data_IF_928673948913
#
_entry.id   IF_928673948913
#
_cell.length_a   1.000
_cell.length_b   1.000
_cell.length_c   1.000
_cell.angle_alpha   90.00
_cell.angle_beta   90.00
_cell.angle_gamma   90.00
#
_symmetry.space_group_name_H-M   'P 1'
#
loop_
_entity.id
_entity.type
_entity.pdbx_description
1 polymer ?
#
# COMPACT_ATOMS: atom_id res chain seq x y z
N UNK A 1 -43.73 23.53 -0.92
CA UNK A 1 -43.75 23.24 1.14
C UNK A 1 -43.24 21.76 1.48
N UNK A 2 -41.86 22.24 1.64
CA UNK A 2 -40.81 20.87 1.42
C UNK A 2 -39.80 21.80 2.35
N UNK A 3 -39.13 21.34 3.73
CA UNK A 3 -38.23 22.27 3.87
C UNK A 3 -36.63 21.71 3.78
N UNK A 4 -35.47 22.36 3.38
CA UNK A 4 -34.28 22.03 3.27
C UNK A 4 -33.93 21.96 4.63
N UNK A 5 -33.48 20.66 5.09
CA UNK A 5 -32.56 20.82 6.01
C UNK A 5 -30.94 20.77 5.58
N UNK A 6 -30.47 21.72 5.61
CA UNK A 6 -28.88 22.17 6.26
C UNK A 6 -28.63 21.87 7.34
N UNK A 7 -28.13 21.06 7.97
CA UNK A 7 -27.38 20.92 8.61
C UNK A 7 -25.82 21.14 9.28
N UNK A 8 -25.49 22.84 9.68
CA UNK A 8 -24.04 23.30 10.18
C UNK A 8 -23.26 22.59 10.38
N UNK A 9 -21.99 22.53 10.68
CA UNK A 9 -20.92 22.11 11.03
C UNK A 9 -20.07 23.15 12.16
N UNK A 10 -20.02 22.93 13.62
CA UNK A 10 -19.18 23.73 14.35
C UNK A 10 -17.84 23.44 14.30
N UNK A 11 -17.28 24.42 13.24
CA UNK A 11 -15.69 24.26 13.65
C UNK A 11 -15.53 24.68 15.26
N UNK A 12 -15.19 24.36 16.16
CA UNK A 12 -14.40 24.73 17.29
C UNK A 12 -13.12 25.39 16.85
N UNK A 13 -12.73 26.88 17.54
CA UNK A 13 -11.33 26.90 17.60
C UNK A 13 -10.67 26.24 18.58
N UNK A 14 -9.49 25.94 18.36
CA UNK A 14 -8.18 25.77 19.08
C UNK A 14 -7.01 26.75 19.38
N UNK A 15 -6.87 27.41 20.92
CA UNK A 15 -6.11 28.27 21.07
C UNK A 15 -4.52 27.87 21.18
N UNK A 16 -3.72 29.04 20.61
CA UNK A 16 -1.86 28.69 20.05
C UNK A 16 -1.51 28.95 21.38
N UNK A 17 -0.89 27.47 22.60
CA UNK A 17 -0.34 27.66 23.37
C UNK A 17 1.00 28.39 23.08
N UNK A 18 2.07 29.19 23.98
CA UNK A 18 3.33 29.81 23.95
C UNK A 18 3.82 29.09 25.06
N UNK A 19 4.92 27.94 24.64
CA UNK A 19 5.34 26.74 25.98
C UNK A 19 7.03 27.29 25.19
N UNK A 20 7.35 27.89 25.98
CA UNK A 20 9.11 28.13 26.73
C UNK A 20 9.85 26.66 26.58
N UNK A 21 11.42 27.11 25.98
CA UNK A 21 12.47 26.14 26.70
C UNK A 21 12.87 25.29 26.02
N UNK A 22 14.05 25.23 25.52
CA UNK A 22 15.43 24.72 25.76
C UNK A 22 16.61 25.13 25.16
N UNK A 23 17.41 26.05 26.37
CA UNK A 23 18.61 26.25 26.22
C UNK A 23 20.12 25.06 26.02
N UNK A 24 20.64 25.45 24.96
CA UNK A 24 21.70 24.07 25.06
C UNK A 24 22.33 24.26 26.20
N UNK A 25 22.65 23.57 26.94
CA UNK A 25 23.84 23.22 28.28
C UNK A 25 24.57 22.26 27.20
N UNK A 26 26.29 22.64 27.21
CA UNK A 26 27.12 21.76 26.64
C UNK A 26 28.27 21.64 28.01
N UNK A 27 28.07 20.27 28.49
CA UNK A 27 28.96 20.33 29.25
C UNK A 27 30.84 19.67 28.73
N UNK A 28 31.70 19.54 29.54
CA UNK A 28 33.06 19.62 29.31
C UNK A 28 33.39 18.66 28.80
N UNK A 29 34.92 18.19 27.51
CA UNK A 29 35.85 17.59 27.66
C UNK A 29 35.95 16.90 29.06
N UNK A 30 36.60 15.51 29.11
CA UNK A 30 36.87 14.75 30.20
C UNK A 30 37.97 13.73 29.01
N UNK A 31 39.08 14.04 29.24
CA UNK A 31 40.37 12.84 28.92
C UNK A 31 40.54 12.32 30.50
N UNK A 32 41.12 11.29 30.44
CA UNK A 32 41.99 10.25 30.03
C UNK A 32 42.24 9.34 30.19
N UNK A 33 43.21 7.78 29.31
CA UNK A 33 43.22 6.91 30.25
C UNK A 33 43.94 6.20 28.90
N UNK A 34 45.80 5.88 28.84
CA UNK A 34 46.25 5.22 27.81
C UNK A 34 46.47 3.98 28.29
N UNK A 35 45.65 3.30 27.41
CA UNK A 35 45.59 1.82 27.70
C UNK A 35 47.01 1.24 27.24
N UNK A 36 47.53 0.74 27.94
CA UNK A 36 49.52 -0.22 27.51
C UNK A 36 48.63 -1.46 26.54
N UNK A 37 49.17 -1.42 25.70
CA UNK A 37 48.72 -2.95 24.85
C UNK A 37 50.18 -4.11 25.60
N UNK A 38 49.86 -4.77 25.76
CA UNK A 38 50.10 -6.17 26.34
C UNK A 38 50.24 -7.21 24.72
N UNK A 39 51.04 -7.25 24.02
CA UNK A 39 50.93 -8.21 23.32
C UNK A 39 50.77 -9.58 23.92
N UNK A 40 49.88 -10.66 23.47
CA UNK A 40 49.87 -11.48 22.98
C UNK A 40 49.58 -12.50 22.30
N UNK A 41 50.73 -12.72 21.66
CA UNK A 41 50.51 -13.62 20.16
C UNK A 41 49.52 -14.74 20.44
N UNK A 42 48.41 -14.76 20.14
CA UNK A 42 48.10 -16.13 19.97
C UNK A 42 48.04 -16.59 18.46
N UNK A 43 48.83 -17.72 18.38
CA UNK A 43 48.25 -18.58 17.03
C UNK A 43 47.23 -19.22 17.09
N UNK A 44 46.10 -18.50 15.96
CA UNK A 44 45.13 -19.27 15.77
C UNK A 44 45.01 -19.61 14.56
N UNK A 45 44.96 -20.96 14.41
CA UNK A 45 44.23 -22.03 13.43
C UNK A 45 43.62 -21.24 12.74
N UNK A 46 43.64 -20.93 11.73
CA UNK A 46 42.27 -20.05 10.83
C UNK A 46 41.96 -21.68 10.10
N UNK A 47 40.99 -22.28 10.89
CA UNK A 47 39.58 -22.98 10.47
C UNK A 47 39.00 -22.08 9.27
N UNK A 48 39.18 -22.31 8.12
CA UNK A 48 37.92 -21.89 7.04
C UNK A 48 36.82 -22.15 7.25
N UNK A 49 35.89 -21.61 7.80
CA UNK A 49 34.69 -21.57 8.03
C UNK A 49 34.13 -21.63 6.79
N UNK A 50 32.95 -22.76 5.93
CA UNK A 50 32.25 -22.05 4.68
C UNK A 50 31.64 -21.90 5.00
N UNK A 51 31.32 -20.23 4.78
CA UNK A 51 30.04 -19.22 4.50
C UNK A 51 29.28 -19.78 3.83
N UNK A 52 27.82 -20.45 4.42
CA UNK A 52 26.83 -21.43 3.66
C UNK A 52 25.84 -19.44 3.93
N UNK A 53 26.22 -19.40 2.73
CA UNK A 53 25.23 -17.93 2.32
C UNK A 53 24.00 -18.77 2.47
N UNK A 54 23.23 -18.71 3.97
CA UNK A 54 21.86 -18.89 4.06
C UNK A 54 21.32 -17.70 3.14
N UNK A 55 20.58 -18.44 1.92
CA UNK A 55 19.74 -17.69 0.65
C UNK A 55 18.58 -16.99 1.73
N UNK A 56 18.29 -16.69 2.32
CA UNK A 56 17.32 -15.74 3.24
C UNK A 56 16.33 -15.56 2.03
N UNK A 57 15.13 -16.62 1.63
CA UNK A 57 14.07 -17.17 1.32
C UNK A 57 13.68 -15.50 1.23
N UNK A 58 12.62 -14.36 0.36
CA UNK A 58 12.48 -13.57 1.19
C UNK A 58 10.79 -14.01 1.17
N UNK A 59 10.12 -13.20 2.15
CA UNK A 59 8.56 -13.65 2.85
C UNK A 59 7.79 -13.63 1.32
N UNK A 60 7.62 -14.65 0.92
CA UNK A 60 6.66 -14.83 -0.39
C UNK A 60 5.42 -14.06 0.35
N UNK A 61 4.92 -12.49 -0.55
CA UNK A 61 4.36 -12.05 -0.07
C UNK A 61 2.37 -12.10 0.15
N UNK A 62 2.15 -12.24 0.75
CA UNK A 62 0.91 -12.96 1.20
C UNK A 62 -0.39 -12.06 1.18
N UNK A 63 -1.24 -12.59 0.47
CA UNK A 63 -2.90 -11.74 0.04
C UNK A 63 -3.82 -12.62 1.37
N UNK A 64 -4.50 -12.19 1.95
CA UNK A 64 -5.42 -12.43 2.54
C UNK A 64 -6.12 -13.26 1.91
N UNK A 65 -6.57 -15.04 2.88
CA UNK A 65 -7.30 -15.93 1.93
C UNK A 65 -8.78 -15.19 1.39
N UNK A 66 -9.23 -14.40 1.99
CA UNK A 66 -10.72 -14.14 1.60
C UNK A 66 -10.26 -12.26 1.57
N UNK A 67 -11.64 -11.86 1.38
CA UNK A 67 -11.30 -10.01 1.26
C UNK A 67 -10.69 -9.38 3.31
N UNK A 68 -10.48 -8.84 3.07
CA UNK A 68 -10.33 -8.13 4.47
C UNK A 68 -9.82 -6.47 4.30
N UNK A 69 -11.15 -5.64 4.00
CA UNK A 69 -11.24 -4.15 3.80
C UNK A 69 -10.40 -3.48 4.71
N UNK A 70 -9.85 -4.43 6.11
CA UNK A 70 -9.69 -3.60 7.27
C UNK A 70 -8.10 -3.64 7.46
N UNK A 71 -7.15 -4.95 6.76
CA UNK A 71 -5.97 -4.90 6.54
C UNK A 71 -5.90 -3.54 5.32
N UNK A 72 -6.91 -3.54 4.16
CA UNK A 72 -6.45 -2.66 3.22
C UNK A 72 -6.23 -1.37 3.82
N UNK A 73 -7.50 -1.01 4.58
CA UNK A 73 -7.44 0.55 5.45
C UNK A 73 -6.24 0.59 5.90
N UNK A 74 -5.91 -0.49 7.09
CA UNK A 74 -4.49 0.32 7.69
C UNK A 74 -3.29 -0.11 6.95
N UNK A 75 -3.15 -0.55 5.71
CA UNK A 75 -1.94 0.11 4.73
C UNK A 75 -2.16 1.34 4.06
N UNK A 76 -3.25 1.58 4.02
CA UNK A 76 -3.91 3.00 3.51
C UNK A 76 -3.49 4.11 4.18
N UNK A 77 -4.06 4.15 5.50
CA UNK A 77 -3.80 4.50 6.85
C UNK A 77 -1.89 4.77 6.98
N UNK A 78 -1.52 3.90 7.22
CA UNK A 78 0.37 3.85 6.78
C UNK A 78 1.38 4.51 5.93
N UNK A 79 0.34 4.25 4.48
CA UNK A 79 0.93 5.13 3.60
C UNK A 79 0.94 6.52 3.57
N UNK A 80 -0.56 6.92 3.83
CA UNK A 80 -0.77 8.42 4.11
C UNK A 80 -0.13 8.98 4.89
N UNK A 81 0.44 8.62 6.39
CA UNK A 81 1.04 9.09 7.58
C UNK A 81 3.00 8.95 7.28
N UNK A 82 2.50 8.58 5.95
CA UNK A 82 4.25 8.89 6.11
C UNK A 82 5.33 7.36 6.14
N UNK A 83 4.14 6.29 6.33
CA UNK A 83 5.10 4.81 6.30
C UNK A 83 5.69 4.38 4.90
N UNK A 84 6.21 3.21 4.70
CA UNK A 84 7.15 2.77 3.86
C UNK A 84 6.20 2.56 2.26
N UNK A 85 6.05 3.39 1.39
CA UNK A 85 5.20 3.10 0.69
C UNK A 85 5.76 2.21 -1.17
N UNK A 86 5.65 1.02 -0.10
CA UNK A 86 6.07 0.12 -0.71
C UNK A 86 4.61 -0.45 -2.17
N UNK A 87 4.63 -0.99 -2.68
CA UNK A 87 3.29 -1.83 -3.46
C UNK A 87 3.15 -2.95 -2.38
N UNK A 88 2.23 -2.89 -2.24
CA UNK A 88 1.55 -4.30 -1.51
C UNK A 88 0.59 -4.68 -1.55
N UNK A 89 0.35 -6.00 -1.21
CA UNK A 89 -1.00 -6.78 -1.62
C UNK A 89 -1.96 -6.29 -0.89
N UNK A 90 -3.71 -6.85 -1.39
CA UNK A 90 -4.20 -6.20 -0.86
C UNK A 90 -5.61 -7.36 -1.65
N UNK A 91 -6.53 -7.60 -0.74
CA UNK A 91 -7.54 -8.49 -0.66
C UNK A 91 -8.55 -7.65 -0.15
N UNK A 92 -9.81 -7.01 -1.17
CA UNK A 92 -10.72 -6.28 -0.59
C UNK A 92 -11.66 -6.53 -1.56
N UNK A 93 -13.68 -6.06 -0.93
CA UNK A 93 -14.80 -6.34 -1.68
C UNK A 93 -15.38 -5.40 -0.99
N UNK A 94 -16.57 -5.35 -2.07
CA UNK A 94 -17.45 -3.63 -1.66
C UNK A 94 -18.31 -3.87 -3.27
N UNK A 95 -18.84 -2.77 -3.44
CA UNK A 95 -20.29 -2.43 -4.09
C UNK A 95 -19.42 -1.37 -4.88
N UNK A 96 -19.37 -1.21 -6.82
CA UNK A 96 -19.10 -0.15 -7.19
C UNK A 96 -19.73 1.22 -7.05
N UNK A 97 -18.83 2.25 -7.16
CA UNK A 97 -19.39 4.26 -6.96
C UNK A 97 -20.02 4.22 -7.85
N UNK A 98 -18.85 3.82 -9.23
CA UNK A 98 -18.67 5.14 -10.51
C UNK A 98 -17.64 4.20 -11.44
N UNK A 99 -18.24 3.89 -13.02
CA UNK A 99 -17.63 3.58 -13.59
C UNK A 99 -17.04 5.03 -14.76
N UNK A 100 -15.59 5.06 -14.89
CA UNK A 100 -15.36 5.40 -16.38
C UNK A 100 -15.84 5.19 -17.36
N UNK A 101 -17.15 5.93 -18.38
CA UNK A 101 -17.54 5.51 -19.34
C UNK A 101 -16.90 4.99 -20.87
N UNK A 102 -15.09 5.64 -20.55
CA UNK A 102 -14.43 5.28 -21.83
C UNK A 102 -13.44 4.73 -21.28
N UNK A 103 -12.57 3.87 -21.90
CA UNK A 103 -10.84 3.30 -21.25
C UNK A 103 -10.16 4.65 -21.59
N UNK A 104 -9.08 4.63 -21.24
CA UNK A 104 -7.65 5.41 -21.79
C UNK A 104 -6.42 4.74 -21.89
N UNK A 105 -6.16 5.19 -22.68
CA UNK A 105 -5.08 5.04 -23.13
C UNK A 105 -3.80 5.47 -23.08
N UNK A 106 -2.59 4.62 -22.05
CA UNK A 106 -1.61 4.91 -21.61
C UNK A 106 -0.36 4.75 -22.17
N UNK A 107 1.15 5.24 -21.43
CA UNK A 107 2.23 4.15 -22.32
C UNK A 107 1.98 2.99 -21.91
N UNK A 108 1.28 2.10 -21.21
CA UNK A 108 1.35 0.90 -21.24
C UNK A 108 0.26 -0.05 -21.47
N UNK A 109 -0.66 0.61 -22.26
CA UNK A 109 -1.90 0.00 -22.90
C UNK A 109 -3.31 1.08 -22.25
N UNK A 110 -4.25 0.43 -22.66
CA UNK A 110 -5.74 0.45 -22.01
C UNK A 110 -6.03 0.31 -21.05
N UNK A 111 -6.36 1.22 -20.51
CA UNK A 111 -6.88 1.51 -19.12
C UNK A 111 -8.47 1.23 -18.56
N UNK A 112 -9.36 0.10 -18.14
CA UNK A 112 -10.51 0.93 -17.16
C UNK A 112 -10.54 1.27 -15.94
N UNK A 113 -11.01 2.17 -15.81
CA UNK A 113 -10.99 2.83 -14.24
C UNK A 113 -12.69 2.79 -13.75
N UNK A 114 -12.76 2.06 -12.22
CA UNK A 114 -14.22 2.32 -11.80
C UNK A 114 -13.68 2.01 -10.03
N UNK A 115 -14.84 2.85 -9.55
CA UNK A 115 -14.03 3.30 -7.91
C UNK A 115 -15.09 2.01 -7.21
N UNK A 116 -14.58 1.61 -6.04
CA UNK A 116 -15.44 0.58 -5.08
C UNK A 116 -14.83 1.08 -4.12
N UNK A 117 -16.61 1.03 -3.38
CA UNK A 117 -16.69 1.47 -1.74
C UNK A 117 -16.23 0.55 -1.11
N UNK A 118 -15.41 0.68 -0.22
CA UNK A 118 -14.65 -0.50 0.74
C UNK A 118 -15.05 -0.01 2.47
N UNK A 119 -15.42 0.96 2.95
CA UNK A 119 -16.31 1.36 3.62
C UNK A 119 -17.82 2.59 3.18
N UNK A 120 -18.35 2.80 3.70
CA UNK A 120 -19.13 3.68 3.67
C UNK A 120 -19.04 5.31 3.36
N UNK A 121 -17.42 5.39 3.93
CA UNK A 121 -17.28 6.84 3.55
C UNK A 121 -15.83 6.73 2.35
N UNK A 122 -15.38 5.62 2.84
CA UNK A 122 -14.08 5.32 1.82
C UNK A 122 -14.16 4.36 0.60
N UNK A 123 -13.29 5.27 -0.66
CA UNK A 123 -13.27 4.66 -1.79
C UNK A 123 -12.27 4.41 -2.82
N UNK A 124 -11.74 3.55 -3.07
CA UNK A 124 -10.65 3.10 -3.68
C UNK A 124 -10.90 2.90 -5.52
N UNK A 125 -9.63 3.73 -6.12
CA UNK A 125 -9.88 3.58 -7.68
C UNK A 125 -8.99 2.04 -8.12
N UNK A 126 -10.16 1.29 -8.92
CA UNK A 126 -9.48 0.19 -9.64
C UNK A 126 -8.33 0.43 -10.46
N UNK A 127 -7.84 0.11 -11.32
CA UNK A 127 -7.31 -0.33 -12.54
C UNK A 127 -7.24 -1.42 -12.90
N UNK A 128 -8.01 -1.25 -14.57
CA UNK A 128 -8.40 -2.19 -15.04
C UNK A 128 -7.57 -2.67 -16.41
N UNK A 129 -6.61 -3.33 -16.78
CA UNK A 129 -5.75 -3.68 -18.15
C UNK A 129 -6.49 -4.24 -18.81
N UNK A 130 -7.12 -3.27 -19.86
CA UNK A 130 -8.22 -4.03 -20.87
C UNK A 130 -7.43 -4.66 -21.49
N UNK A 131 -6.00 -4.79 -22.29
CA UNK A 131 -5.10 -5.23 -23.29
C UNK A 131 -4.68 -6.52 -22.54
N UNK A 132 -4.79 -7.27 -21.36
CA UNK A 132 -4.88 -8.77 -21.07
C UNK A 132 -5.96 -9.32 -20.69
N UNK A 133 -6.58 -8.67 -19.63
CA UNK A 133 -7.41 -9.41 -19.15
C UNK A 133 -8.39 -10.10 -19.71
N UNK A 134 -9.00 -10.99 -19.15
CA UNK A 134 -10.15 -12.03 -19.91
C UNK A 134 -11.50 -11.49 -20.01
N UNK A 135 -11.56 -10.17 -20.08
CA UNK A 135 -12.68 -9.57 -19.75
C UNK A 135 -13.78 -8.81 -21.26
N UNK A 136 -15.09 -8.87 -21.30
CA UNK A 136 -15.88 -8.47 -22.21
C UNK A 136 -15.49 -6.78 -22.78
N UNK A 137 -15.58 -6.26 -23.83
CA UNK A 137 -15.61 -4.55 -24.04
C UNK A 137 -15.97 -3.93 -22.41
N UNK A 138 -14.95 -2.90 -22.32
CA UNK A 138 -15.02 -2.01 -21.28
C UNK A 138 -16.57 -0.87 -21.89
N UNK A 139 -17.49 -0.45 -20.85
CA UNK A 139 -17.16 -1.47 -19.37
C UNK A 139 -18.16 -2.42 -19.44
N UNK A 140 -17.19 -3.36 -18.46
CA UNK A 140 -17.41 -4.45 -17.96
C UNK A 140 -18.07 -4.79 -17.11
N UNK A 141 -18.36 -3.47 -15.93
CA UNK A 141 -19.02 -3.32 -14.73
C UNK A 141 -20.10 -1.95 -14.61
N UNK A 142 -20.81 -2.11 -13.81
CA UNK A 142 -21.68 -1.48 -13.43
C UNK A 142 -21.65 -0.79 -12.05
N UNK A 143 -22.53 0.20 -11.78
CA UNK A 143 -22.86 1.20 -10.62
C UNK A 143 -23.72 -0.27 -9.97
N UNK A 144 -23.53 -0.63 -9.00
CA UNK A 144 -24.12 -1.50 -7.60
C UNK A 144 -23.38 -2.61 -8.01
N UNK A 145 -22.49 -2.98 -8.97
CA UNK A 145 -22.04 -4.56 -9.07
C UNK A 145 -21.25 -4.66 -7.71
N UNK A 146 -21.08 -5.57 -6.63
CA UNK A 146 -20.61 -6.16 -5.75
C UNK A 146 -19.41 -6.78 -6.41
N UNK A 147 -18.07 -6.36 -6.09
CA UNK A 147 -16.96 -6.70 -5.90
C UNK A 147 -16.00 -7.26 -5.32
N UNK A 148 -15.23 -8.59 -5.50
CA UNK A 148 -13.96 -8.61 -4.82
C UNK A 148 -12.45 -8.56 -5.65
N UNK A 149 -11.48 -7.59 -4.94
CA UNK A 149 -10.70 -7.44 -5.90
C UNK A 149 -9.31 -8.13 -5.33
N UNK A 150 -8.61 -8.61 -5.41
CA UNK A 150 -6.93 -9.20 -5.30
C UNK A 150 -6.18 -8.42 -6.18
N UNK A 151 -5.49 -7.44 -5.75
CA UNK A 151 -4.62 -7.07 -6.24
C UNK A 151 -3.42 -6.59 -5.51
N UNK A 152 -2.33 -5.28 -6.28
CA UNK A 152 -1.56 -4.16 -6.25
C UNK A 152 -2.22 -3.16 -5.16
N UNK A 153 -2.26 -3.02 -4.31
CA UNK A 153 -2.13 -1.18 -3.72
C UNK A 153 -0.56 -0.30 -3.54
N UNK A 154 -1.09 0.84 -4.74
CA UNK A 154 -0.15 1.43 -4.97
C UNK A 154 -0.35 2.92 -4.15
N UNK A 155 0.28 3.69 -4.32
CA UNK A 155 0.45 5.14 -3.28
C UNK A 155 1.43 6.13 -3.65
N UNK A 156 1.24 6.83 -5.10
CA UNK A 156 1.77 8.37 -5.23
C UNK A 156 1.65 8.91 -3.99
N UNK A 157 0.62 9.28 -3.99
CA UNK A 157 -0.26 10.42 -3.07
C UNK A 157 -1.65 10.23 -2.92
N UNK A 158 -2.51 11.07 -2.08
CA UNK A 158 -3.96 10.75 -1.56
C UNK A 158 -4.70 11.11 -2.60
N UNK A 159 -4.26 11.68 -4.03
CA UNK A 159 -5.20 11.96 -5.05
C UNK A 159 -4.62 11.16 -6.00
N UNK A 160 -3.50 10.12 -5.96
CA UNK A 160 -2.71 9.22 -6.90
C UNK A 160 -2.78 7.84 -6.20
N UNK A 161 -3.38 6.81 -5.80
CA UNK A 161 -3.16 5.87 -5.33
C UNK A 161 -4.99 5.04 -6.02
N UNK A 162 -4.47 3.49 -6.02
CA UNK A 162 -5.28 2.72 -6.54
C UNK A 162 -5.13 1.71 -6.37
N UNK A 163 -5.86 0.36 -6.90
CA UNK A 163 -5.27 -1.35 -6.91
C UNK A 163 -4.99 -1.69 -8.51
N UNK A 164 -4.19 -2.11 -8.74
CA UNK A 164 -4.18 -3.07 -10.23
C UNK A 164 -4.08 -4.13 -10.28
N UNK A 165 -4.27 -5.05 -10.97
CA UNK A 165 -3.96 -6.64 -10.92
C UNK A 165 -2.71 -6.22 -11.89
N UNK A 166 -1.61 -6.96 -11.33
CA UNK A 166 -0.09 -6.92 -12.36
C UNK A 166 -0.21 -7.16 -13.43
N UNK A 167 -0.32 -7.34 -14.46
CA UNK A 167 -0.61 -7.55 -15.71
C UNK A 167 0.50 -8.57 -16.23
N UNK A 168 1.76 -8.23 -16.07
CA UNK A 168 3.04 -9.68 -16.28
C UNK A 168 3.24 -10.80 -16.09
N UNK A 169 2.11 -11.60 -15.78
CA UNK A 169 2.07 -12.71 -14.29
C UNK A 169 2.80 -12.44 -12.93
N UNK A 170 2.64 -13.34 -11.77
CA UNK A 170 3.41 -12.98 -11.27
C UNK A 170 5.56 -13.59 -11.55
N UNK A 171 5.52 -12.02 -11.18
CA UNK A 171 7.21 -12.22 -11.58
C UNK A 171 8.23 -12.12 -10.11
N UNK A 172 9.22 -11.50 -10.92
CA UNK A 172 10.33 -11.35 -9.50
C UNK A 172 9.79 -10.59 -8.49
N UNK A 173 9.81 -9.59 -9.05
CA UNK A 173 9.28 -7.93 -8.52
C UNK A 173 7.43 -8.04 -7.95
N UNK A 174 6.90 -8.90 -8.13
CA UNK A 174 5.87 -9.33 -8.02
C UNK A 174 4.86 -10.76 -8.05
N UNK A 175 5.03 -11.46 -6.77
CA UNK A 175 4.56 -12.75 -6.92
C UNK A 175 2.97 -12.86 -6.80
N UNK A 176 2.33 -12.38 -6.76
CA UNK A 176 0.95 -12.24 -6.31
C UNK A 176 0.11 -12.10 -7.56
N UNK A 177 -0.84 -13.73 -7.81
CA UNK A 177 -1.50 -13.26 -9.15
C UNK A 177 -2.92 -12.49 -8.73
N UNK A 178 -3.22 -11.54 -9.37
CA UNK A 178 -4.39 -10.28 -9.19
C UNK A 178 -5.41 -11.13 -10.00
N UNK A 179 -6.82 -10.86 -9.38
CA UNK A 179 -8.39 -10.75 -9.91
C UNK A 179 -9.25 -10.00 -9.68
N UNK A 180 -10.24 -10.15 -10.22
CA UNK A 180 -11.82 -9.64 -10.00
C UNK A 180 -12.72 -10.25 -10.40
N UNK A 181 -13.30 -10.46 -9.05
CA UNK A 181 -14.72 -11.00 -9.38
C UNK A 181 -15.72 -9.95 -9.22
N UNK A 182 -16.97 -9.80 -9.97
CA UNK A 182 -17.95 -9.41 -9.69
C UNK A 182 -19.10 -10.22 -10.22
N UNK A 183 -19.74 -9.94 -9.33
CA UNK A 183 -21.21 -10.40 -9.15
C UNK A 183 -21.15 -12.34 -9.26
N UNK A 184 -19.88 -12.50 -8.80
CA UNK A 184 -19.48 -13.80 -8.78
C UNK A 184 -18.89 -14.50 -10.16
N UNK A 185 -18.72 -13.48 -10.95
CA UNK A 185 -17.86 -13.88 -12.19
C UNK A 185 -16.48 -13.42 -11.61
N UNK A 186 -15.78 -14.37 -11.89
CA UNK A 186 -14.49 -14.09 -12.20
C UNK A 186 -13.61 -13.52 -13.31
N UNK A 187 -12.39 -12.67 -13.58
CA UNK A 187 -11.59 -12.25 -14.43
C UNK A 187 -10.33 -12.34 -13.65
N UNK A 188 -9.23 -12.78 -14.70
CA UNK A 188 -7.69 -12.39 -14.19
C UNK A 188 -7.49 -12.04 -15.68
#
# INVERSE_FOLDING_TARGET
MFPTDAYPMPWLSQPVDHGTVRTKVTPPMVAPAFLRPLLAAGLLTLTALPYSVAAQAEPTATVPASCDNRDFLAKQFAFENGGSKADVPVHICGTVLAVSPKAKRTRSGWHGYFYVAVTPSISIRIVSGLDEMKAPNWPWVAKGDQVEVVGRYYYDSIRRQGIDWTHHGTGWSWPVPGYVTVNGHKYD
#
